data_IF_928461373627
#
_entry.id   IF_928461373627
#
_cell.length_a   1.000
_cell.length_b   1.000
_cell.length_c   1.000
_cell.angle_alpha   90.00
_cell.angle_beta   90.00
_cell.angle_gamma   90.00
#
_symmetry.space_group_name_H-M   'P 1'
#
loop_
_entity.id
_entity.type
_entity.pdbx_description
1 polymer ?
#
# COMPACT_ATOMS: atom_id res chain seq x y z
N UNK A 1 -38.42 -9.09 -1.04
CA UNK A 1 -36.97 -9.49 -0.26
C UNK A 1 -36.51 -7.37 -0.04
N UNK A 2 -36.78 -7.30 1.34
CA UNK A 2 -36.14 -5.79 1.65
C UNK A 2 -34.53 -6.13 1.41
N UNK A 3 -34.09 -5.92 0.78
CA UNK A 3 -32.81 -5.60 0.43
C UNK A 3 -32.10 -4.85 1.32
N UNK A 4 -31.50 -5.68 2.25
CA UNK A 4 -30.82 -4.95 3.80
C UNK A 4 -29.99 -4.40 2.72
N UNK A 5 -29.75 -2.56 2.88
CA UNK A 5 -28.74 -1.64 2.29
C UNK A 5 -27.74 -1.54 3.54
N UNK A 6 -27.57 -2.04 4.28
CA UNK A 6 -26.69 -2.05 5.67
C UNK A 6 -25.63 -2.81 5.49
N UNK A 7 -25.53 -3.84 4.83
CA UNK A 7 -23.98 -4.63 4.65
C UNK A 7 -23.17 -3.52 2.99
N UNK A 8 -24.15 -3.44 2.16
CA UNK A 8 -23.90 -2.55 0.89
C UNK A 8 -22.78 -1.49 1.54
N UNK A 9 -23.52 -0.56 2.67
CA UNK A 9 -23.45 0.62 3.02
C UNK A 9 -22.01 0.65 3.91
N UNK A 10 -22.21 -0.11 4.80
CA UNK A 10 -20.57 -1.43 5.62
C UNK A 10 -19.42 -1.46 4.49
N UNK A 11 -19.73 -2.29 3.85
CA UNK A 11 -18.86 -3.10 2.46
C UNK A 11 -18.13 -1.22 1.87
N UNK A 12 -18.95 -0.41 1.76
CA UNK A 12 -18.82 1.48 0.57
C UNK A 12 -17.69 2.00 1.81
N UNK A 13 -18.22 1.58 3.31
CA UNK A 13 -17.56 2.83 4.22
C UNK A 13 -16.07 1.56 4.39
N UNK A 14 -15.83 0.41 4.25
CA UNK A 14 -15.13 -0.38 4.87
C UNK A 14 -13.74 0.24 3.66
N UNK A 15 -14.56 -0.37 2.71
CA UNK A 15 -13.85 0.30 0.83
C UNK A 15 -12.56 2.08 1.46
N UNK A 16 -13.67 2.65 1.34
CA UNK A 16 -13.55 3.85 1.80
C UNK A 16 -11.95 4.22 2.76
N UNK A 17 -12.26 3.30 4.31
CA UNK A 17 -11.32 3.62 4.94
C UNK A 17 -10.27 3.06 4.78
N UNK A 18 -10.11 1.97 3.95
CA UNK A 18 -8.57 1.40 3.23
C UNK A 18 -8.05 2.02 2.24
N UNK A 19 -9.06 2.90 1.49
CA UNK A 19 -8.57 3.29 0.02
C UNK A 19 -7.75 5.15 0.90
N UNK A 20 -8.35 5.41 1.40
CA UNK A 20 -7.63 6.65 2.34
C UNK A 20 -6.17 6.20 2.45
N UNK A 21 -5.69 5.15 3.78
CA UNK A 21 -4.52 5.54 3.68
C UNK A 21 -3.92 5.35 2.44
N UNK A 22 -4.15 4.22 1.64
CA UNK A 22 -3.21 3.62 0.72
C UNK A 22 -3.23 4.68 -0.27
N UNK A 23 -4.04 5.75 -0.96
CA UNK A 23 -3.60 6.85 -1.50
C UNK A 23 -2.69 7.89 -1.03
N UNK A 24 -2.97 7.86 0.35
CA UNK A 24 -1.86 8.60 1.36
C UNK A 24 -0.49 7.85 0.72
N UNK A 25 -0.25 6.75 0.76
CA UNK A 25 0.94 6.00 0.47
C UNK A 25 1.40 5.88 -0.97
N UNK A 26 0.57 6.07 -1.85
CA UNK A 26 1.01 6.23 -3.24
C UNK A 26 1.24 7.92 -3.39
N UNK A 27 0.68 8.77 -3.02
CA UNK A 27 1.07 10.15 -3.21
C UNK A 27 2.33 10.58 -2.80
N UNK A 28 2.56 9.69 -0.88
CA UNK A 28 3.99 10.01 -0.53
C UNK A 28 5.41 9.55 -1.45
N UNK A 29 4.53 8.29 -2.00
CA UNK A 29 5.96 7.44 -2.52
C UNK A 29 6.37 7.82 -4.49
N UNK A 30 5.28 8.60 -4.68
CA UNK A 30 5.03 9.39 -5.90
C UNK A 30 6.58 10.51 -5.92
N UNK A 31 6.05 11.77 -4.64
CA UNK A 31 7.02 12.89 -4.16
C UNK A 31 8.26 12.29 -3.73
N UNK A 32 8.19 11.24 -3.02
CA UNK A 32 9.82 10.43 -2.61
C UNK A 32 10.82 9.99 -4.20
N UNK A 33 9.99 9.22 -5.18
CA UNK A 33 10.66 9.08 -6.37
C UNK A 33 11.33 9.98 -7.14
N UNK A 34 10.20 11.16 -6.78
CA UNK A 34 10.40 12.76 -7.90
C UNK A 34 11.76 13.22 -7.02
N UNK A 35 11.87 13.41 -5.72
CA UNK A 35 12.54 14.41 -5.26
C UNK A 35 14.07 13.50 -5.29
N UNK A 36 13.88 12.07 -4.65
CA UNK A 36 15.55 11.12 -4.43
C UNK A 36 15.50 10.86 -5.49
N UNK A 37 15.27 10.87 -6.51
CA UNK A 37 15.21 9.71 -7.58
C UNK A 37 14.73 8.28 -7.60
N UNK A 38 14.80 7.47 -8.98
CA UNK A 38 14.04 5.79 -8.71
C UNK A 38 14.83 5.09 -7.97
N UNK A 39 14.85 5.10 -7.09
CA UNK A 39 15.23 3.98 -5.78
C UNK A 39 14.59 2.95 -5.33
N UNK A 40 14.88 1.56 -5.78
CA UNK A 40 14.28 0.34 -5.60
C UNK A 40 13.07 0.41 -4.16
N UNK A 41 13.32 1.03 -3.58
CA UNK A 41 12.67 1.16 -1.92
C UNK A 41 11.19 1.69 -2.37
N UNK A 42 11.43 2.93 -3.23
CA UNK A 42 10.26 4.18 -3.54
C UNK A 42 9.65 2.92 -4.61
N UNK A 43 10.04 2.31 -5.64
CA UNK A 43 9.23 1.41 -6.25
C UNK A 43 8.83 0.45 -5.90
N UNK A 44 9.23 -0.09 -4.71
CA UNK A 44 8.51 -1.51 -4.36
C UNK A 44 7.36 -0.90 -3.27
N UNK A 45 7.58 0.15 -2.81
CA UNK A 45 6.18 0.68 -1.97
C UNK A 45 5.19 1.07 -3.11
N UNK A 46 5.36 1.98 -3.57
CA UNK A 46 4.44 2.51 -5.32
C UNK A 46 3.80 0.82 -5.57
N UNK A 47 4.61 0.16 -6.69
CA UNK A 47 3.81 -1.10 -7.13
C UNK A 47 2.92 -1.73 -5.76
N UNK A 48 3.44 -1.85 -4.71
CA UNK A 48 2.74 -2.50 -3.28
C UNK A 48 1.11 -1.88 -3.70
N UNK A 49 1.31 -0.81 -3.41
CA UNK A 49 0.20 0.38 -2.72
C UNK A 49 -1.03 0.48 -3.79
N UNK A 50 -0.16 0.30 -5.19
CA UNK A 50 -1.10 0.35 -6.71
C UNK A 50 -1.73 -1.00 -6.81
N UNK A 51 -1.39 -2.08 -6.70
CA UNK A 51 -1.68 -3.26 -6.15
C UNK A 51 -2.77 -3.66 -5.49
N UNK A 52 -2.89 -2.97 -4.33
CA UNK A 52 -3.73 -3.09 -2.89
C UNK A 52 -4.97 -1.92 -3.65
N UNK A 53 -4.96 -0.82 -4.17
CA UNK A 53 -5.65 -0.13 -4.45
C UNK A 53 -6.49 -0.51 -5.43
N UNK A 54 -6.20 -1.25 -6.71
CA UNK A 54 -6.64 -1.92 -7.81
C UNK A 54 -7.54 -3.07 -6.90
N UNK A 55 -7.05 -3.61 -6.17
CA UNK A 55 -7.47 -4.87 -5.41
C UNK A 55 -8.67 -4.45 -4.25
N UNK A 56 -8.47 -3.13 -4.11
CA UNK A 56 -9.72 -2.63 -3.03
C UNK A 56 -10.78 -2.03 -3.84
N UNK A 57 -10.59 -1.69 -5.39
CA UNK A 57 -11.40 -1.28 -6.62
C UNK A 57 -12.30 -2.40 -6.86
N UNK A 58 -11.69 -3.00 -7.07
CA UNK A 58 -12.27 -4.39 -8.10
C UNK A 58 -12.83 -4.66 -7.11
N UNK A 59 -12.59 -5.04 -5.53
CA UNK A 59 -13.64 -5.96 -4.96
C UNK A 59 -14.66 -5.24 -4.24
N UNK A 60 -14.74 -4.11 -4.22
CA UNK A 60 -15.77 -3.04 -4.32
C UNK A 60 -16.77 -3.16 -5.92
N UNK A 61 -16.45 -3.32 -6.92
CA UNK A 61 -17.46 -3.58 -8.19
C UNK A 61 -17.92 -4.95 -8.12
N UNK A 62 -17.43 -5.57 -7.56
CA UNK A 62 -17.40 -6.97 -7.70
C UNK A 62 -18.84 -7.42 -6.50
N UNK A 63 -18.64 -6.68 -5.36
CA UNK A 63 -19.64 -6.79 -4.33
C UNK A 63 -20.86 -6.08 -4.98
N UNK A 64 -21.01 -4.92 -5.56
CA UNK A 64 -22.15 -4.48 -6.35
C UNK A 64 -22.46 -4.83 -6.86
N UNK A 65 -21.70 -5.82 -8.00
CA UNK A 65 -22.40 -6.71 -9.31
C UNK A 65 -23.23 -8.03 -8.45
N UNK A 66 -22.77 -8.78 -7.26
CA UNK A 66 -22.93 -9.43 -6.67
C UNK A 66 -24.39 -9.31 -5.79
N UNK A 67 -24.46 -8.36 -5.11
CA UNK A 67 -25.36 -7.53 -4.37
C UNK A 67 -26.34 -7.17 -5.10
N UNK A 68 -26.36 -6.05 -6.28
CA UNK A 68 -26.81 -5.38 -6.92
C UNK A 68 -27.73 -5.78 -7.94
N UNK A 69 -27.13 -6.52 -8.60
CA UNK A 69 -27.97 -6.74 -10.11
C UNK A 69 -27.98 -8.41 -9.80
N UNK A 70 -27.19 -9.34 -9.04
CA UNK A 70 -27.88 -10.92 -8.82
C UNK A 70 -27.05 -11.27 -10.24
N UNK A 71 -26.34 -10.75 -10.76
CA UNK A 71 -25.90 -11.27 -11.93
C UNK A 71 -25.19 -12.33 -12.03
N UNK A 72 -24.11 -12.45 -10.55
CA UNK A 72 -22.99 -13.55 -10.97
C UNK A 72 -23.28 -14.45 -10.01
N UNK A 73 -23.16 -15.87 -10.28
CA UNK A 73 -23.32 -17.26 -9.45
C UNK A 73 -21.81 -16.77 -8.51
N UNK A 74 -22.64 -17.39 -6.87
CA UNK A 74 -21.95 -17.05 -6.01
C UNK A 74 -20.38 -17.61 -6.55
N UNK A 75 -20.44 -18.75 -6.74
CA UNK A 75 -19.10 -19.71 -7.08
C UNK A 75 -18.13 -18.83 -8.13
N UNK A 76 -18.25 -18.43 -8.79
CA UNK A 76 -18.04 -17.21 -9.62
C UNK A 76 -16.73 -16.10 -8.83
N UNK A 77 -18.15 -15.39 -8.13
CA UNK A 77 -17.51 -14.08 -7.11
C UNK A 77 -16.29 -14.64 -5.69
N UNK A 78 -16.75 -15.93 -5.53
CA UNK A 78 -15.73 -16.50 -4.39
C UNK A 78 -14.26 -16.29 -4.82
N UNK A 79 -14.18 -17.49 -6.47
CA UNK A 79 -13.03 -17.11 -7.21
C UNK A 79 -12.51 -16.38 -7.55
N UNK A 80 -13.01 -15.08 -7.99
CA UNK A 80 -12.36 -13.75 -8.16
C UNK A 80 -12.28 -13.51 -7.02
N UNK A 81 -12.42 -13.33 -5.89
CA UNK A 81 -12.36 -12.58 -4.83
C UNK A 81 -11.17 -13.51 -4.40
N UNK A 82 -11.10 -14.30 -4.43
CA UNK A 82 -9.68 -15.07 -3.87
C UNK A 82 -8.54 -14.81 -4.06
N UNK A 83 -8.48 -14.84 -5.86
CA UNK A 83 -7.37 -14.04 -6.61
C UNK A 83 -7.52 -13.13 -6.40
N UNK A 84 -8.02 -11.79 -6.14
CA UNK A 84 -7.54 -10.84 -5.70
C UNK A 84 -7.40 -10.63 -4.04
N UNK A 85 -7.45 -11.46 -3.23
CA UNK A 85 -6.85 -11.45 -2.05
C UNK A 85 -5.43 -12.16 -1.60
N UNK A 86 -5.89 -12.99 -2.49
CA UNK A 86 -3.97 -13.79 -3.07
C UNK A 86 -2.89 -11.84 -3.46
N UNK A 87 -3.49 -11.43 -4.65
CA UNK A 87 -3.03 -10.33 -5.42
C UNK A 87 -2.71 -9.31 -4.00
N UNK A 88 -3.46 -9.11 -3.38
CA UNK A 88 -3.19 -8.35 -2.13
C UNK A 88 -2.38 -8.87 -1.74
N UNK A 89 -2.25 -9.82 -0.78
CA UNK A 89 -1.16 -10.33 -0.33
C UNK A 89 0.16 -9.71 -0.55
N UNK A 90 0.19 -10.48 -1.87
CA UNK A 90 1.42 -9.82 -2.84
C UNK A 90 1.97 -8.70 -2.74
N UNK A 91 0.79 -7.46 -2.93
CA UNK A 91 0.55 -6.43 -2.98
C UNK A 91 1.28 -5.50 -1.52
N UNK A 92 0.98 -6.37 -0.21
CA UNK A 92 1.14 -5.94 0.90
C UNK A 92 2.33 -6.31 1.64
N UNK A 93 2.90 -7.38 0.68
CA UNK A 93 4.60 -7.72 0.70
C UNK A 93 5.41 -6.95 0.49
N UNK A 94 5.25 -6.78 -0.76
CA UNK A 94 5.64 -5.38 -1.87
C UNK A 94 6.41 -4.67 -1.35
N UNK A 95 4.79 -3.60 -0.70
CA UNK A 95 4.86 -2.50 0.18
C UNK A 95 5.57 -2.83 1.89
N UNK A 96 5.38 -3.76 2.17
CA UNK A 96 6.53 -4.07 3.57
C UNK A 96 8.03 -4.02 3.15
N UNK A 97 8.61 -4.95 2.45
CA UNK A 97 9.70 -4.82 1.89
C UNK A 97 9.86 -3.38 1.46
N UNK A 98 9.33 -2.69 1.06
CA UNK A 98 9.61 -1.42 0.50
C UNK A 98 9.97 -0.35 1.54
N UNK A 99 9.10 -0.63 2.46
CA UNK A 99 8.86 0.47 3.53
C UNK A 99 10.25 -0.39 4.36
N UNK A 100 10.58 -1.77 4.79
CA UNK A 100 11.61 -1.87 5.39
C UNK A 100 13.07 -1.92 4.32
N UNK A 101 13.63 -1.57 3.47
CA UNK A 101 14.41 -0.68 2.46
C UNK A 101 14.71 0.57 2.91
N UNK A 102 13.51 1.30 2.95
CA UNK A 102 13.54 2.67 2.84
C UNK A 102 14.36 3.02 4.68
N UNK A 103 13.57 2.47 5.68
CA UNK A 103 13.86 2.33 7.12
C UNK A 103 15.16 2.08 7.39
N UNK A 104 16.01 0.95 6.57
CA UNK A 104 17.14 0.00 6.44
C UNK A 104 18.22 1.74 6.34
N UNK A 105 17.66 2.19 4.77
CA UNK A 105 18.60 3.29 4.39
C UNK A 105 18.53 4.34 5.24
N UNK A 106 17.88 4.68 5.93
CA UNK A 106 17.83 6.01 6.59
C UNK A 106 18.21 5.90 7.91
N UNK A 107 18.28 5.04 8.57
CA UNK A 107 19.27 4.62 9.83
C UNK A 107 20.59 4.30 9.79
N UNK A 108 20.97 4.11 8.25
CA UNK A 108 22.54 3.65 7.88
C UNK A 108 23.05 5.32 7.22
N UNK A 109 21.80 5.84 6.69
CA UNK A 109 22.45 7.49 6.68
C UNK A 109 22.90 8.26 7.61
N UNK A 110 21.89 7.90 8.96
CA UNK A 110 22.01 8.59 10.71
C UNK A 110 22.98 8.21 10.91
N UNK A 111 23.53 6.76 11.29
CA UNK A 111 24.79 6.18 11.47
C UNK A 111 26.04 7.11 10.72
N UNK A 112 26.26 6.97 9.25
CA UNK A 112 27.34 7.28 8.93
C UNK A 112 27.71 8.94 9.02
N UNK A 113 26.06 9.84 9.03
CA UNK A 113 26.47 11.11 9.70
C UNK A 113 26.99 11.85 11.11
N UNK A 114 26.55 10.61 12.00
CA UNK A 114 27.20 10.95 13.40
C UNK A 114 28.33 10.73 13.67
N UNK A 115 29.09 9.48 12.92
CA UNK A 115 30.85 9.05 12.87
C UNK A 115 31.75 10.04 12.16
N UNK A 116 30.80 11.35 11.35
CA UNK A 116 31.87 12.10 10.38
C UNK A 116 31.92 12.81 11.68
N UNK A 117 30.83 13.75 12.25
CA UNK A 117 30.80 14.74 13.08
C UNK A 117 32.03 14.36 14.31
N UNK A 118 31.65 13.17 14.91
CA UNK A 118 32.55 12.99 16.01
C UNK A 118 34.44 13.02 15.61
N UNK A 119 34.31 12.28 14.56
CA UNK A 119 36.03 12.79 13.36
C UNK A 119 36.33 13.74 13.51
N UNK A 120 35.47 14.91 12.98
CA UNK A 120 35.70 16.42 13.10
C UNK A 120 35.85 16.58 14.44
N UNK A 121 35.35 16.53 15.07
CA UNK A 121 35.55 17.43 16.28
C UNK A 121 36.84 17.10 16.85
N UNK A 122 37.15 15.72 17.34
CA UNK A 122 38.89 15.56 17.80
C UNK A 122 40.11 16.14 16.67
N UNK A 123 39.96 16.12 15.25
CA UNK A 123 40.82 16.75 14.96
C UNK A 123 40.95 18.15 14.74
N UNK A 124 39.91 19.18 15.65
CA UNK A 124 40.11 20.83 15.45
C UNK A 124 40.66 21.13 17.14
N UNK A 125 40.82 19.65 17.95
CA UNK A 125 40.94 20.27 19.36
C UNK A 125 42.09 20.06 19.44
N UNK A 126 43.15 19.21 18.84
CA UNK A 126 44.53 18.97 19.07
C UNK A 126 45.94 19.97 18.03
#
# INVERSE_FOLDING_TARGET
MESDVAPVIIQLLTGLFYAIPTIIFIVISIYYLMKIGSKTDGVLILIGNIILFLSIVVNQILFIQLSVYQSWDGYYYSYISTALSILSFIGSILFVIGVFLLMKKVIKTKSLTGTIIDSVTEDTTS
#
